data_IF_986964004142
#
_entry.id   IF_986964004142
#
_cell.length_a   1.000
_cell.length_b   1.000
_cell.length_c   1.000
_cell.angle_alpha   90.00
_cell.angle_beta   90.00
_cell.angle_gamma   90.00
#
_symmetry.space_group_name_H-M   'P 1'
#
loop_
_entity.id
_entity.type
_entity.pdbx_description
1 polymer ?
#
# COMPACT_ATOMS: atom_id res chain seq x y z
N UNK A 1 28.38 25.96 -57.32
CA UNK A 1 29.39 25.46 -56.17
C UNK A 1 28.53 24.80 -55.19
N UNK A 2 27.37 24.43 -55.12
CA UNK A 2 27.44 22.51 -54.27
C UNK A 2 27.76 22.46 -52.78
N UNK A 3 26.97 22.68 -52.15
CA UNK A 3 26.25 21.61 -51.46
C UNK A 3 26.83 21.16 -49.56
N UNK A 4 26.31 21.39 -48.59
CA UNK A 4 25.91 20.64 -47.77
C UNK A 4 25.51 20.87 -46.36
N UNK A 5 24.32 20.74 -45.82
CA UNK A 5 23.76 19.70 -45.21
C UNK A 5 24.37 19.47 -43.54
N UNK A 6 23.09 19.41 -43.00
CA UNK A 6 21.82 19.42 -41.60
C UNK A 6 23.49 18.82 -40.62
N UNK A 7 23.38 19.31 -39.14
CA UNK A 7 22.83 18.26 -38.19
C UNK A 7 22.33 19.27 -37.10
N UNK A 8 20.71 18.55 -36.56
CA UNK A 8 20.57 18.77 -35.56
C UNK A 8 21.21 17.97 -34.53
N UNK A 9 21.28 18.34 -33.23
CA UNK A 9 21.67 18.30 -31.92
C UNK A 9 21.82 19.10 -31.07
N UNK A 10 20.22 19.04 -30.65
CA UNK A 10 19.87 19.35 -28.87
C UNK A 10 19.88 17.84 -28.11
N UNK A 11 20.84 18.11 -27.67
CA UNK A 11 21.13 17.05 -26.03
C UNK A 11 21.56 17.79 -25.08
N UNK A 12 20.72 17.65 -23.70
CA UNK A 12 21.14 18.23 -22.87
C UNK A 12 20.15 18.71 -21.83
N UNK A 13 19.17 17.46 -21.23
CA UNK A 13 18.14 17.63 -20.70
C UNK A 13 18.55 18.46 -19.16
N UNK A 14 18.39 19.20 -18.89
CA UNK A 14 19.00 19.30 -17.64
C UNK A 14 17.12 19.54 -16.85
N UNK A 15 16.79 18.65 -16.09
CA UNK A 15 15.66 18.34 -15.51
C UNK A 15 15.90 18.58 -14.24
N UNK A 16 15.75 19.94 -14.12
CA UNK A 16 15.61 20.17 -12.48
C UNK A 16 14.42 19.96 -12.24
N UNK A 17 14.55 18.69 -11.73
CA UNK A 17 13.01 17.95 -10.96
C UNK A 17 12.50 19.01 -9.68
N UNK A 18 11.26 19.81 -10.15
CA UNK A 18 11.32 20.53 -8.61
C UNK A 18 10.33 19.75 -7.47
N UNK A 19 10.68 20.58 -6.60
CA UNK A 19 9.89 19.76 -5.05
C UNK A 19 8.75 19.18 -5.19
N UNK A 20 7.95 19.67 -6.45
CA UNK A 20 6.44 19.41 -6.43
C UNK A 20 6.52 17.74 -7.28
N UNK A 21 7.59 17.50 -7.87
CA UNK A 21 8.01 16.22 -8.40
C UNK A 21 8.01 14.93 -7.19
N UNK A 22 8.88 15.77 -6.09
CA UNK A 22 8.94 15.21 -4.76
C UNK A 22 7.79 15.16 -3.53
N UNK A 23 6.82 15.23 -4.17
CA UNK A 23 5.33 14.99 -3.58
C UNK A 23 4.96 13.84 -4.46
N UNK A 24 4.81 12.58 -4.32
CA UNK A 24 4.63 11.79 -4.44
C UNK A 24 3.23 11.55 -5.54
N UNK A 25 2.97 11.35 -6.49
CA UNK A 25 2.39 12.40 -6.83
C UNK A 25 0.95 11.34 -6.84
N UNK A 26 0.07 11.94 -6.04
CA UNK A 26 -1.24 11.34 -5.09
C UNK A 26 -2.22 11.14 -6.52
N UNK A 27 -2.00 10.12 -7.18
CA UNK A 27 -2.67 9.79 -8.14
C UNK A 27 -3.73 8.49 -7.37
N UNK A 28 -4.78 8.65 -7.31
CA UNK A 28 -6.12 7.94 -7.38
C UNK A 28 -5.78 6.69 -8.21
N UNK A 29 -4.78 6.24 -8.41
CA UNK A 29 -4.40 5.20 -9.22
C UNK A 29 -4.28 3.81 -8.43
N UNK A 30 -5.39 3.04 -9.07
CA UNK A 30 -5.27 1.89 -7.76
C UNK A 30 -3.82 1.13 -8.18
N UNK A 31 -3.06 0.46 -7.17
CA UNK A 31 -2.34 -0.38 -6.63
C UNK A 31 -2.78 -1.80 -6.49
N UNK A 32 -1.40 -2.59 -7.07
CA UNK A 32 -1.82 -3.69 -6.69
C UNK A 32 -0.72 -4.03 -5.53
N UNK A 33 -1.30 -5.35 -4.36
CA UNK A 33 0.00 -5.64 -3.65
C UNK A 33 -0.10 -7.21 -3.94
N UNK A 34 1.61 -7.14 -3.86
CA UNK A 34 1.69 -8.64 -4.08
C UNK A 34 2.28 -9.14 -2.17
N UNK A 35 1.67 -10.65 -2.68
CA UNK A 35 1.90 -11.26 -0.94
C UNK A 35 2.87 -12.99 -1.59
N UNK A 36 3.51 -11.98 -1.20
CA UNK A 36 5.44 -13.32 -1.42
C UNK A 36 5.13 -14.75 -1.01
N UNK A 37 3.90 -14.86 -0.23
CA UNK A 37 3.76 -16.03 0.09
C UNK A 37 3.30 -17.43 -0.40
N UNK A 38 3.73 -17.93 -1.16
CA UNK A 38 3.65 -19.14 -2.21
C UNK A 38 3.07 -20.41 -1.72
N UNK A 39 2.85 -19.71 -0.59
CA UNK A 39 2.39 -21.69 0.16
C UNK A 39 1.19 -21.35 1.41
N UNK A 40 0.75 -20.35 0.87
CA UNK A 40 -0.88 -20.24 1.61
C UNK A 40 -2.50 -19.93 0.22
N UNK A 41 -2.83 -20.62 0.36
CA UNK A 41 -4.50 -20.34 -0.60
C UNK A 41 -5.24 -19.10 -0.28
N UNK A 42 -5.00 -18.94 1.43
CA UNK A 42 -5.97 -17.99 2.05
C UNK A 42 -5.65 -17.08 2.89
N UNK A 43 -5.66 -15.45 2.44
CA UNK A 43 -5.39 -14.54 3.23
C UNK A 43 -6.41 -14.00 3.75
N UNK A 44 -6.21 -13.23 4.69
CA UNK A 44 -7.70 -12.38 5.53
C UNK A 44 -6.69 -11.21 5.81
N UNK A 45 -7.71 -10.08 5.68
CA UNK A 45 -7.43 -8.97 5.93
C UNK A 45 -8.33 -9.03 7.48
N UNK A 46 -7.71 -8.83 9.02
CA UNK A 46 -8.16 -8.49 10.41
C UNK A 46 -7.72 -7.11 10.38
N UNK A 47 -8.43 -7.18 11.90
CA UNK A 47 -8.22 -5.98 13.02
C UNK A 47 -6.92 -6.18 13.44
N UNK A 48 -6.25 -5.40 13.46
CA UNK A 48 -4.78 -5.75 14.39
C UNK A 48 -4.92 -5.56 15.80
N UNK A 49 -4.61 -6.57 17.22
CA UNK A 49 -4.63 -6.71 18.37
C UNK A 49 -3.49 -5.10 18.72
N UNK A 50 -3.57 -3.67 18.93
CA UNK A 50 -3.16 -2.84 18.86
C UNK A 50 -1.92 -2.20 20.01
N UNK A 51 -1.66 -3.59 20.16
CA UNK A 51 -0.60 -3.40 21.48
C UNK A 51 0.35 -2.72 21.11
N UNK A 52 1.02 -2.54 19.81
CA UNK A 52 1.99 -2.11 19.41
C UNK A 52 1.54 -1.24 17.83
N UNK A 53 2.05 -0.17 18.18
CA UNK A 53 2.26 1.17 16.81
C UNK A 53 2.89 0.56 15.88
N UNK A 54 4.14 -0.15 15.96
CA UNK A 54 5.25 -0.66 14.89
C UNK A 54 5.53 -1.54 14.88
N UNK A 55 5.35 -2.91 14.43
CA UNK A 55 6.30 -4.23 14.68
C UNK A 55 4.60 -4.84 14.43
N UNK A 56 5.17 -6.27 14.36
CA UNK A 56 4.01 -7.70 13.68
C UNK A 56 2.77 -7.43 15.17
N UNK A 57 1.94 -7.44 14.77
CA UNK A 57 0.73 -7.51 15.98
C UNK A 57 -0.07 -8.80 15.36
N UNK A 58 -0.70 -9.14 16.60
CA UNK A 58 -1.23 -10.01 16.49
C UNK A 58 -2.72 -9.67 15.64
N UNK A 59 -3.28 -10.86 15.32
CA UNK A 59 -4.70 -10.29 14.52
C UNK A 59 -5.80 -10.33 15.46
N UNK A 60 -6.79 -9.93 16.07
CA UNK A 60 -7.96 -10.18 16.25
C UNK A 60 -9.25 -11.50 15.49
N UNK A 61 -9.04 -12.34 15.87
CA UNK A 61 -9.48 -13.34 15.01
C UNK A 61 -10.61 -13.24 14.82
N UNK A 62 -11.64 -12.51 15.91
CA UNK A 62 -13.20 -12.16 15.73
C UNK A 62 -13.35 -11.60 14.73
N UNK A 63 -12.23 -10.93 13.99
CA UNK A 63 -12.48 -9.21 13.04
C UNK A 63 -11.82 -9.81 11.97
N UNK A 64 -11.91 -10.54 11.15
CA UNK A 64 -11.19 -10.98 9.70
C UNK A 64 -12.24 -10.97 8.35
N UNK A 65 -11.99 -11.30 7.79
CA UNK A 65 -12.31 -10.72 6.13
C UNK A 65 -11.51 -11.90 5.30
N UNK A 66 -12.04 -12.98 4.46
CA UNK A 66 -11.33 -13.76 3.79
C UNK A 66 -11.50 -12.88 2.37
N UNK A 67 -10.07 -12.67 2.02
CA UNK A 67 -9.77 -12.44 0.53
C UNK A 67 -9.66 -12.84 -0.53
N UNK A 68 -9.96 -14.46 -0.48
CA UNK A 68 -10.45 -15.63 -1.37
C UNK A 68 -12.04 -15.36 -1.20
N UNK A 69 -12.22 -14.83 -0.71
CA UNK A 69 -14.14 -14.64 -0.63
C UNK A 69 -14.62 -13.17 -1.23
N UNK A 70 -13.90 -12.14 -0.46
CA UNK A 70 -14.34 -10.52 -0.65
C UNK A 70 -12.70 -10.32 -1.50
N UNK A 71 -13.28 -9.01 -2.42
CA UNK A 71 -11.89 -8.07 -2.34
C UNK A 71 -11.55 -7.31 -1.90
N UNK A 72 -10.33 -7.02 -1.39
CA UNK A 72 -9.88 -6.05 -0.37
C UNK A 72 -10.43 -5.04 -0.25
N UNK A 73 -11.27 -4.36 -1.62
CA UNK A 73 -11.68 -3.10 -1.54
C UNK A 73 -12.64 -3.11 -0.55
N UNK A 74 -13.77 -4.34 -0.85
CA UNK A 74 -15.07 -4.61 0.16
C UNK A 74 -14.78 -4.40 1.22
N UNK A 75 -13.57 -5.89 1.65
CA UNK A 75 -13.36 -6.13 2.86
C UNK A 75 -12.81 -4.66 3.74
N UNK A 76 -12.50 -3.36 3.13
CA UNK A 76 -12.03 -2.21 3.70
C UNK A 76 -13.06 -1.23 3.90
N UNK A 77 -13.93 -1.60 3.18
CA UNK A 77 -15.33 -0.73 3.45
C UNK A 77 -16.25 -1.42 4.55
N UNK A 78 -16.04 -2.72 4.80
CA UNK A 78 -16.81 -3.32 5.69
C UNK A 78 -16.40 -2.89 7.14
N UNK A 79 -14.70 -2.76 7.26
CA UNK A 79 -13.94 -2.40 8.13
C UNK A 79 -14.00 -0.71 8.64
N UNK A 80 -14.76 -0.03 7.36
CA UNK A 80 -14.63 1.80 7.57
C UNK A 80 -16.05 1.81 7.84
N UNK A 81 -17.47 0.53 8.04
CA UNK A 81 -18.46 0.86 8.58
C UNK A 81 -18.81 0.21 10.31
N UNK A 82 -17.88 -0.05 10.65
CA UNK A 82 -17.92 -0.32 12.04
C UNK A 82 -17.80 0.97 13.17
N UNK A 83 -18.16 0.67 14.17
CA UNK A 83 -18.69 1.66 15.32
C UNK A 83 -16.55 2.36 15.63
N UNK A 84 -16.32 2.87 15.75
CA UNK A 84 -15.21 3.58 16.50
C UNK A 84 -14.87 4.52 17.51
N UNK A 85 -14.53 3.60 18.38
CA UNK A 85 -14.21 4.27 19.59
C UNK A 85 -12.85 4.95 19.48
N UNK A 86 -11.47 3.98 18.59
CA UNK A 86 -10.32 4.42 18.86
C UNK A 86 -9.87 4.00 17.13
N UNK A 87 -8.73 4.96 16.41
CA UNK A 87 -8.09 3.93 15.51
C UNK A 87 -7.84 2.77 15.41
N UNK A 88 -8.60 2.27 14.31
CA UNK A 88 -8.28 1.03 13.93
C UNK A 88 -6.91 0.74 12.84
N UNK A 89 -6.56 -0.50 13.22
CA UNK A 89 -5.14 -1.14 12.15
C UNK A 89 -5.90 -2.48 11.44
N UNK A 90 -6.02 -2.57 10.37
CA UNK A 90 -6.27 -3.56 9.97
C UNK A 90 -5.16 -4.24 9.32
N UNK A 91 -4.77 -5.65 8.94
CA UNK A 91 -3.64 -6.12 8.51
C UNK A 91 -3.63 -7.73 7.67
N UNK A 92 -2.77 -8.08 7.08
CA UNK A 92 -2.80 -9.24 6.55
C UNK A 92 -2.30 -10.39 7.15
N UNK A 93 -3.27 -11.74 7.24
CA UNK A 93 -2.87 -12.75 8.03
C UNK A 93 -3.03 -13.88 7.13
N UNK A 94 -2.36 -15.47 7.64
CA UNK A 94 -2.72 -16.08 6.57
C UNK A 94 -3.82 -16.88 7.61
N UNK A 95 -4.29 -17.73 7.39
CA UNK A 95 -5.53 -18.78 7.99
C UNK A 95 -4.51 -18.96 9.42
N UNK A 96 -3.19 -19.41 9.23
CA UNK A 96 -2.62 -19.60 10.65
C UNK A 96 -2.80 -18.44 11.93
N UNK A 97 -3.46 -17.21 11.61
CA UNK A 97 -2.79 -15.95 12.32
C UNK A 97 -1.67 -15.80 12.16
N UNK A 98 -0.76 -15.83 11.34
CA UNK A 98 0.72 -15.48 10.72
C UNK A 98 0.11 -14.05 10.25
N UNK A 99 0.73 -12.98 10.36
CA UNK A 99 0.74 -11.37 9.43
C UNK A 99 2.01 -12.13 8.19
N UNK A 100 1.46 -11.70 7.29
CA UNK A 100 1.78 -11.09 5.50
C UNK A 100 2.13 -9.74 5.71
N UNK A 101 3.54 -9.30 5.19
CA UNK A 101 3.35 -8.25 5.11
C UNK A 101 3.13 -7.98 3.00
N UNK A 102 2.55 -7.51 2.62
CA UNK A 102 1.96 -7.56 1.18
C UNK A 102 3.05 -6.04 0.57
N UNK A 103 3.45 -5.60 -0.06
CA UNK A 103 4.24 -5.09 -0.96
C UNK A 103 3.94 -4.73 -2.71
N UNK A 104 4.26 -3.43 -3.28
CA UNK A 104 4.05 -3.37 -4.52
C UNK A 104 5.04 -2.45 -5.06
N UNK A 105 5.77 -2.21 -5.93
CA UNK A 105 6.62 -1.83 -6.82
C UNK A 105 6.36 -0.74 -7.11
N UNK A 106 7.38 0.43 -7.03
CA UNK A 106 6.92 1.85 -7.15
C UNK A 106 8.61 2.49 -7.66
N UNK A 107 8.56 3.02 -9.14
CA UNK A 107 10.25 3.24 -9.57
C UNK A 107 10.90 2.36 -9.39
N UNK A 108 10.49 1.31 -9.15
CA UNK A 108 12.22 -0.14 -9.13
C UNK A 108 12.40 0.26 -7.73
N UNK A 109 11.66 0.01 -6.75
CA UNK A 109 11.69 0.04 -5.36
C UNK A 109 10.63 -0.48 -4.68
N UNK A 110 10.96 -1.68 -3.82
CA UNK A 110 9.93 -2.22 -3.16
C UNK A 110 9.46 -1.59 -1.43
N UNK A 111 7.76 -1.48 -1.79
CA UNK A 111 7.33 -0.66 -1.02
C UNK A 111 6.65 -1.49 -0.02
N UNK A 112 6.90 -1.85 1.10
CA UNK A 112 5.70 -2.55 2.35
C UNK A 112 4.50 -2.17 2.95
N UNK A 113 3.58 -2.80 2.42
CA UNK A 113 2.62 -2.04 3.28
C UNK A 113 2.11 -3.03 4.91
N UNK A 114 2.40 -2.37 5.77
CA UNK A 114 2.05 -2.55 6.97
C UNK A 114 1.02 -2.98 7.35
N UNK A 115 0.33 -1.57 7.48
CA UNK A 115 -1.64 -2.35 7.70
C UNK A 115 -2.33 -0.46 7.14
N UNK A 116 -3.06 -0.81 7.21
CA UNK A 116 -4.17 0.54 6.73
C UNK A 116 -4.64 0.77 8.21
N UNK A 117 -4.93 2.13 8.37
CA UNK A 117 -5.13 2.96 9.48
C UNK A 117 -6.76 3.47 9.37
N UNK A 118 -7.64 3.41 10.35
CA UNK A 118 -8.65 3.79 10.19
C UNK A 118 -8.95 4.52 11.08
N UNK A 119 -8.99 5.92 10.93
CA UNK A 119 -9.33 7.18 12.30
C UNK A 119 -10.91 6.80 12.20
N UNK A 120 -11.01 7.86 13.42
CA UNK A 120 -12.56 8.11 13.69
C UNK A 120 -13.34 8.95 12.97
N UNK A 121 -12.51 9.45 11.91
CA UNK A 121 -13.21 10.60 10.82
C UNK A 121 -13.44 9.75 9.83
N UNK A 122 -13.44 8.28 9.83
CA UNK A 122 -13.42 7.68 8.81
C UNK A 122 -12.84 7.79 7.51
N UNK A 123 -11.48 8.67 7.91
CA UNK A 123 -10.59 8.45 6.76
C UNK A 123 -9.33 7.18 6.92
N UNK A 124 -9.58 6.78 5.82
CA UNK A 124 -8.49 5.86 5.67
C UNK A 124 -7.38 6.14 5.13
N UNK A 125 -5.63 5.54 6.04
CA UNK A 125 -4.64 5.29 5.51
C UNK A 125 -3.78 4.66 5.29
N UNK A 126 -2.39 4.17 4.30
CA UNK A 126 -2.06 3.04 4.55
C UNK A 126 -0.77 3.58 5.04
N UNK A 127 -0.01 2.45 6.34
CA UNK A 127 1.35 2.77 6.31
C UNK A 127 1.72 1.79 6.14
N UNK A 128 3.05 2.38 5.30
CA UNK A 128 4.07 1.61 4.28
C UNK A 128 5.74 1.73 4.98
N UNK A 129 6.39 0.94 4.30
CA UNK A 129 7.59 1.22 4.60
C UNK A 129 8.32 1.01 3.36
N UNK A 130 9.64 1.77 3.02
CA UNK A 130 10.78 1.78 1.59
C UNK A 130 11.33 0.78 2.51
N UNK A 131 11.16 -0.41 1.36
CA UNK A 131 12.15 -2.10 2.03
C UNK A 131 14.06 -1.36 2.21
N UNK A 132 14.15 -0.39 1.29
CA UNK A 132 15.78 -0.46 0.95
C UNK A 132 16.26 1.07 1.74
N UNK A 133 15.15 1.67 1.72
CA UNK A 133 16.03 3.25 2.29
C UNK A 133 15.25 3.33 3.69
N UNK A 134 14.21 2.13 4.72
CA UNK A 134 13.93 2.09 5.60
C UNK A 134 12.97 3.03 6.07
N UNK A 135 12.72 3.84 4.78
CA UNK A 135 11.32 5.10 5.57
C UNK A 135 10.30 4.66 5.76
N UNK A 136 9.69 5.47 6.59
CA UNK A 136 8.19 5.26 6.71
C UNK A 136 7.27 6.04 6.12
N UNK A 137 6.45 5.89 5.94
CA UNK A 137 5.16 6.63 4.83
C UNK A 137 3.81 6.25 5.80
N UNK A 138 3.49 7.42 6.09
CA UNK A 138 1.78 7.69 6.20
C UNK A 138 1.28 8.51 5.32
N UNK A 139 0.07 7.78 4.60
CA UNK A 139 -0.34 8.32 3.57
C UNK A 139 -2.27 7.94 3.28
N UNK A 140 -3.05 9.12 3.04
CA UNK A 140 -4.07 9.15 3.02
C UNK A 140 -5.01 8.16 1.86
N UNK A 141 -5.53 7.38 1.62
CA UNK A 141 -6.05 6.87 0.52
C UNK A 141 -7.73 6.05 0.52
N UNK A 142 -7.63 5.85 -0.35
CA UNK A 142 -9.01 5.11 -0.76
C UNK A 142 -9.69 3.46 -0.78
N UNK A 143 -10.13 3.07 -0.63
CA UNK A 143 -10.82 1.38 -0.33
C UNK A 143 -10.74 0.79 -1.69
N UNK A 144 -10.62 1.50 -2.67
CA UNK A 144 -10.76 1.35 -4.18
C UNK A 144 -9.34 1.27 -4.55
N UNK A 145 -8.57 1.91 -4.15
CA UNK A 145 -7.17 2.13 -4.88
C UNK A 145 -6.74 0.92 -4.44
N UNK A 146 -6.67 -0.28 -3.68
CA UNK A 146 -5.99 -1.57 -3.86
C UNK A 146 -6.75 -2.89 -4.51
N UNK A 147 -5.93 -3.38 -4.91
CA UNK A 147 -6.11 -5.14 -5.32
C UNK A 147 -5.29 -5.61 -4.99
N UNK A 148 -5.50 -7.25 -4.13
CA UNK A 148 -4.52 -8.35 -4.14
C UNK A 148 -3.84 -8.34 -5.58
N UNK A 149 -2.79 -8.95 -6.01
CA UNK A 149 -2.65 -9.51 -7.24
C UNK A 149 -2.45 -10.99 -6.74
N UNK A 150 -3.13 -12.02 -7.35
CA UNK A 150 -3.56 -12.92 -7.49
C UNK A 150 -2.58 -13.83 -7.54
#
# INVERSE_FOLDING_TARGET
>A
MRLILLLFFILGSNANLTAEEKLLTLSDATRKLVIDDRTSEDYFLCLMDGKKVFGKNPAKTSECYSLKEQDLAVSMELFLQLPKEEEMQVGFYTSEGKQVIPYWEENGQRILCLSFVIRKSNQLFLQALRKDTKQYFFWKTFSGNWEILK
#
